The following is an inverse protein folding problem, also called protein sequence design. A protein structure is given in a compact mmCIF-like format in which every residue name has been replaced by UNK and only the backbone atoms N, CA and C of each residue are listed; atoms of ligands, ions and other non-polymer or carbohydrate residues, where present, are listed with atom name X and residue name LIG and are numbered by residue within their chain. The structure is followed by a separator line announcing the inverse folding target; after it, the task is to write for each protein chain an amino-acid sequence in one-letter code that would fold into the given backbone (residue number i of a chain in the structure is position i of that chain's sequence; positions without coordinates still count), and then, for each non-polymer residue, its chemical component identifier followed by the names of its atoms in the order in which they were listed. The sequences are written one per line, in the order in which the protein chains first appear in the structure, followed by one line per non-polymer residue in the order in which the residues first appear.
data_IF_028571463589
#
_entry.id   IF_028571463589
#
_cell.length_a   1.000
_cell.length_b   1.000
_cell.length_c   1.000
_cell.angle_alpha   90.00
_cell.angle_beta   90.00
_cell.angle_gamma   90.00
#
_symmetry.space_group_name_H-M   'P 1'
#
loop_
_entity.id
_entity.type
_entity.pdbx_description
1 polymer ?
#
# COMPACT_ATOMS: atom_id res chain seq x y z
N UNK A 1 20.27 -17.33 19.06
CA UNK A 1 20.59 -17.68 20.45
C UNK A 1 19.00 -18.77 20.52
N UNK A 2 19.63 -19.93 21.52
CA UNK A 2 18.60 -20.91 21.71
C UNK A 2 18.05 -20.11 23.04
N UNK A 3 16.53 -19.76 23.20
CA UNK A 3 16.65 -19.22 24.54
C UNK A 3 16.32 -20.86 25.71
N UNK A 4 16.54 -20.92 26.68
CA UNK A 4 16.88 -21.73 27.60
C UNK A 4 15.35 -21.35 28.74
N UNK A 5 14.80 -22.29 28.83
CA UNK A 5 13.67 -22.27 30.20
C UNK A 5 14.01 -21.54 31.05
N UNK A 6 15.79 -21.67 31.34
CA UNK A 6 15.87 -20.44 32.60
C UNK A 6 16.26 -18.91 31.79
N UNK A 7 16.42 -18.46 31.28
CA UNK A 7 16.57 -17.51 30.48
C UNK A 7 15.03 -16.48 30.45
N UNK A 8 14.45 -17.23 29.94
CA UNK A 8 12.81 -17.38 30.13
C UNK A 8 12.55 -17.09 31.53
N UNK A 9 12.87 -17.39 32.25
CA UNK A 9 12.24 -17.61 33.92
C UNK A 9 13.17 -15.79 34.23
N UNK A 10 14.38 -16.04 34.28
CA UNK A 10 14.94 -14.51 34.34
C UNK A 10 14.08 -13.28 33.68
N UNK A 11 14.21 -13.28 32.35
CA UNK A 11 13.18 -12.45 31.98
C UNK A 11 12.01 -12.23 32.94
N UNK A 12 11.03 -13.67 32.71
CA UNK A 12 10.01 -13.25 33.62
C UNK A 12 9.70 -12.81 35.14
N UNK A 13 10.65 -13.14 35.94
CA UNK A 13 11.56 -12.53 37.14
C UNK A 13 11.77 -11.09 36.79
N UNK A 14 12.44 -10.70 36.32
CA UNK A 14 12.23 -9.04 35.71
C UNK A 14 10.81 -8.40 35.52
N UNK A 15 10.38 -9.07 34.82
CA UNK A 15 8.98 -8.17 34.05
C UNK A 15 8.01 -8.29 35.95
N UNK A 16 7.96 -9.10 36.62
CA UNK A 16 7.49 -9.51 37.46
C UNK A 16 7.75 -8.11 38.83
N UNK A 17 9.34 -7.89 39.03
CA UNK A 17 10.04 -7.05 39.66
C UNK A 17 10.12 -5.71 39.27
N UNK A 18 9.61 -5.66 37.96
CA UNK A 18 9.64 -4.42 37.10
C UNK A 18 8.08 -3.90 37.79
N UNK A 19 7.05 -4.40 37.65
CA UNK A 19 5.49 -4.05 38.17
C UNK A 19 5.61 -3.72 39.78
N UNK A 20 6.33 -4.53 40.28
CA UNK A 20 6.38 -4.55 41.98
C UNK A 20 7.47 -2.69 42.19
N UNK A 21 8.42 -2.37 41.62
CA UNK A 21 8.98 -1.09 41.69
C UNK A 21 8.41 -0.48 40.92
N UNK A 22 7.21 -0.30 40.05
CA UNK A 22 6.43 0.87 39.62
C UNK A 22 5.23 0.56 40.72
N UNK A 23 4.66 -0.23 40.93
CA UNK A 23 3.76 -0.27 42.78
C UNK A 23 4.31 0.34 43.51
N UNK A 24 5.38 0.14 44.01
CA UNK A 24 6.20 0.81 44.61
C UNK A 24 6.10 2.33 44.32
N UNK A 25 6.82 2.70 43.80
CA UNK A 25 6.48 4.36 43.35
C UNK A 25 5.38 4.93 43.38
N UNK A 26 4.26 4.53 43.07
CA UNK A 26 3.02 5.25 42.81
C UNK A 26 2.29 4.91 43.97
N UNK A 27 1.84 4.07 44.65
CA UNK A 27 1.37 3.81 46.43
C UNK A 27 0.24 2.57 45.19
N UNK A 28 -1.01 2.78 46.63
CA UNK A 28 -1.99 1.48 46.11
C UNK A 28 -3.49 2.03 45.28
N UNK A 29 -3.51 3.27 44.92
CA UNK A 29 -4.06 3.70 43.51
C UNK A 29 -4.34 3.53 42.54
N UNK A 30 -3.31 2.63 41.81
CA UNK A 30 -3.81 2.03 40.31
C UNK A 30 -3.91 0.63 40.74
N UNK A 31 -3.65 0.07 41.71
CA UNK A 31 -3.30 -1.49 41.88
C UNK A 31 -2.01 -1.99 41.33
N UNK A 32 -1.49 -3.59 41.34
CA UNK A 32 -0.16 -4.05 40.99
C UNK A 32 -0.64 -4.96 39.70
N UNK A 33 -0.07 -5.11 38.30
CA UNK A 33 -0.46 -5.35 36.83
C UNK A 33 -0.72 -6.96 37.67
N UNK A 34 0.76 -7.49 38.17
CA UNK A 34 0.76 -8.97 38.77
C UNK A 34 0.04 -9.36 40.13
N UNK A 35 -1.13 -9.57 40.49
CA UNK A 35 -1.93 -9.20 41.67
C UNK A 35 -1.88 -11.22 42.48
N UNK A 36 -1.18 -12.13 42.00
CA UNK A 36 -1.11 -13.20 42.28
C UNK A 36 0.59 -13.13 42.83
N UNK A 37 0.38 -14.66 43.75
CA UNK A 37 1.75 -15.13 44.28
C UNK A 37 3.23 -14.89 43.17
N UNK A 38 4.33 -14.66 43.57
CA UNK A 38 5.59 -14.46 42.64
C UNK A 38 5.81 -15.63 41.59
N UNK A 39 5.62 -17.29 42.31
CA UNK A 39 5.58 -18.00 41.63
C UNK A 39 4.94 -18.98 40.67
N UNK A 40 3.60 -18.28 40.43
CA UNK A 40 2.69 -18.43 39.98
C UNK A 40 2.78 -17.62 38.63
N UNK A 41 2.91 -16.29 39.18
CA UNK A 41 2.90 -15.45 37.91
C UNK A 41 4.53 -15.73 36.74
N UNK A 42 5.26 -15.86 37.43
CA UNK A 42 6.85 -16.36 36.91
C UNK A 42 6.21 -17.58 36.04
N UNK A 43 5.10 -18.58 36.52
CA UNK A 43 5.22 -19.75 35.54
C UNK A 43 4.21 -19.58 34.74
N UNK A 44 3.23 -18.80 34.46
CA UNK A 44 2.69 -18.67 33.83
C UNK A 44 3.12 -17.54 32.55
N UNK A 45 3.81 -16.38 32.80
CA UNK A 45 4.82 -15.90 32.33
C UNK A 45 5.52 -16.48 31.36
N UNK A 46 6.50 -17.39 31.69
CA UNK A 46 7.02 -18.53 31.14
C UNK A 46 6.52 -19.30 30.26
N UNK A 47 5.34 -19.73 30.58
CA UNK A 47 4.66 -20.47 29.95
C UNK A 47 4.13 -19.70 28.40
N UNK A 48 4.01 -18.42 28.53
CA UNK A 48 3.30 -17.21 28.11
C UNK A 48 4.21 -17.29 26.91
N UNK A 49 5.24 -17.06 27.05
CA UNK A 49 6.70 -16.61 26.56
C UNK A 49 7.27 -18.04 25.46
N UNK A 50 6.69 -19.11 26.20
CA UNK A 50 6.79 -20.40 25.58
C UNK A 50 5.51 -20.82 24.27
N UNK A 51 4.28 -20.28 24.94
CA UNK A 51 3.54 -20.83 23.75
C UNK A 51 3.49 -19.18 22.66
N UNK A 52 3.41 -19.79 21.51
CA UNK A 52 3.11 -19.18 20.04
C UNK A 52 2.00 -17.99 19.95
N UNK A 53 1.37 -18.50 20.17
CA UNK A 53 -0.24 -17.97 20.03
C UNK A 53 -0.33 -16.69 21.31
N UNK A 54 0.16 -16.68 22.58
CA UNK A 54 -0.42 -15.54 23.70
C UNK A 54 0.71 -14.71 23.67
N UNK A 55 1.52 -14.05 23.08
CA UNK A 55 2.52 -13.22 23.42
C UNK A 55 2.28 -11.90 22.72
N UNK A 56 1.22 -11.70 22.17
CA UNK A 56 -0.18 -10.41 22.78
C UNK A 56 -0.48 -10.15 24.32
N UNK A 57 -1.12 -11.15 25.02
CA UNK A 57 -1.18 -11.13 26.26
C UNK A 57 0.14 -10.45 26.95
N UNK A 58 1.36 -11.16 27.18
CA UNK A 58 2.59 -10.78 27.50
C UNK A 58 2.64 -8.65 27.66
N UNK A 59 2.82 -8.47 26.09
CA UNK A 59 2.69 -6.95 25.66
C UNK A 59 1.66 -6.22 26.44
N UNK A 60 0.63 -7.05 26.45
CA UNK A 60 -0.59 -6.08 26.92
C UNK A 60 -0.40 -5.52 28.67
N UNK A 61 -0.01 -6.95 29.41
CA UNK A 61 0.55 -6.57 30.77
C UNK A 61 2.05 -5.20 30.82
N UNK A 62 2.87 -5.56 29.83
CA UNK A 62 4.14 -4.66 29.66
C UNK A 62 3.40 -3.47 29.49
N UNK A 63 2.39 -2.89 28.40
CA UNK A 63 1.98 -2.27 28.14
C UNK A 63 1.12 -1.30 29.44
N UNK A 64 0.48 -1.98 30.20
CA UNK A 64 -0.01 -1.54 31.16
C UNK A 64 1.52 -0.42 32.55
N UNK A 65 2.13 -1.87 32.93
CA UNK A 65 3.53 -1.30 33.68
C UNK A 65 4.22 0.32 33.26
N UNK A 66 3.89 0.21 31.78
CA UNK A 66 4.72 1.41 30.97
C UNK A 66 3.81 2.30 31.11
N UNK A 67 2.63 2.53 31.04
CA UNK A 67 1.50 3.46 31.76
C UNK A 67 1.46 3.94 32.78
N UNK A 68 1.45 3.04 34.01
CA UNK A 68 1.73 2.96 35.31
C UNK A 68 3.17 4.14 35.24
N UNK A 69 4.40 3.12 34.59
CA UNK A 69 5.45 4.18 35.23
C UNK A 69 5.46 5.69 34.91
N UNK A 70 4.92 5.88 33.61
CA UNK A 70 5.08 7.60 32.98
C UNK A 70 4.25 8.53 34.16
N UNK A 71 3.25 7.66 35.03
CA UNK A 71 2.79 8.31 35.80
C UNK A 71 3.26 9.18 37.28
N UNK A 72 4.65 8.26 37.18
CA UNK A 72 5.29 8.66 38.59
C UNK A 72 5.92 9.78 38.38
N UNK A 73 5.97 10.81 40.07
CA UNK A 73 6.45 12.19 39.65
C UNK A 73 7.50 12.21 39.83
N UNK A 74 8.72 11.25 40.32
CA UNK A 74 10.06 11.42 40.85
C UNK A 74 10.38 11.20 39.39
N UNK A 75 11.62 12.22 39.10
CA UNK A 75 11.70 11.88 37.14
C UNK A 75 12.91 10.88 37.18
N UNK A 76 13.62 10.86 38.46
CA UNK A 76 14.61 9.98 38.54
C UNK A 76 14.28 8.83 38.63
N UNK A 77 13.44 8.21 39.59
CA UNK A 77 12.79 7.15 39.69
C UNK A 77 12.20 6.02 38.71
N UNK A 78 11.83 7.19 37.59
CA UNK A 78 10.65 7.17 36.51
C UNK A 78 11.55 7.15 35.31
N UNK A 79 12.74 7.43 35.39
CA UNK A 79 13.80 7.27 34.36
C UNK A 79 14.41 6.51 34.08
N UNK A 80 14.55 5.86 35.60
CA UNK A 80 15.38 4.38 35.75
C UNK A 80 14.45 3.27 35.62
N UNK A 81 13.42 3.26 36.17
CA UNK A 81 12.63 2.41 35.56
C UNK A 81 11.88 2.28 34.46
N UNK A 82 11.73 3.40 33.24
CA UNK A 82 11.44 3.32 31.73
C UNK A 82 12.65 3.11 31.27
N UNK A 83 14.42 2.62 31.65
CA UNK A 83 15.58 2.36 30.96
C UNK A 83 15.24 0.67 31.22
N UNK A 84 14.57 0.12 32.24
CA UNK A 84 14.57 -1.58 32.97
C UNK A 84 13.56 -1.92 31.73
N UNK A 85 12.21 -0.95 31.51
CA UNK A 85 10.88 -1.31 30.86
C UNK A 85 11.83 -1.55 29.22
N UNK A 86 12.85 -0.50 28.70
CA UNK A 86 12.99 -0.47 27.84
C UNK A 86 13.97 -2.04 27.17
N UNK A 87 14.65 -2.61 28.36
CA UNK A 87 15.94 -3.58 28.35
C UNK A 87 14.87 -4.93 28.06
N UNK A 88 13.79 -4.94 28.94
CA UNK A 88 13.00 -5.83 29.24
C UNK A 88 12.39 -6.04 27.63
N UNK A 89 11.61 -4.71 27.31
CA UNK A 89 10.65 -4.80 25.85
C UNK A 89 11.30 -5.27 24.52
N UNK A 90 13.09 -5.07 24.47
CA UNK A 90 14.09 -5.56 23.81
C UNK A 90 14.49 -6.98 23.70
N UNK A 91 14.04 -7.36 24.90
CA UNK A 91 14.54 -9.20 25.13
C UNK A 91 13.07 -10.03 24.91
N UNK A 92 11.70 -9.40 24.76
CA UNK A 92 11.01 -9.92 24.90
C UNK A 92 10.34 -9.81 23.09
N UNK A 93 10.57 -8.44 22.37
CA UNK A 93 10.94 -8.33 20.80
C UNK A 93 11.91 -9.89 20.32
N UNK A 94 13.27 -9.71 21.07
CA UNK A 94 14.02 -11.01 20.30
C UNK A 94 13.55 -12.55 20.82
N UNK A 95 12.79 -12.65 21.54
CA UNK A 95 12.06 -14.08 21.55
C UNK A 95 11.22 -14.57 20.32
N UNK A 96 11.81 -15.67 20.42
CA UNK A 96 11.77 -16.54 18.55
C UNK A 96 10.04 -17.02 18.75
N UNK A 97 9.52 -16.06 19.53
CA UNK A 97 7.84 -16.63 19.98
C UNK A 97 7.32 -15.26 18.97
N UNK A 98 8.08 -14.23 19.16
CA UNK A 98 7.98 -13.10 18.38
C UNK A 98 8.05 -13.22 16.72
N UNK A 99 9.06 -13.47 16.19
CA UNK A 99 8.89 -13.33 14.62
C UNK A 99 9.22 -14.85 13.80
N UNK A 100 8.10 -15.80 13.99
CA UNK A 100 8.33 -17.23 13.20
C UNK A 100 7.05 -17.71 12.59
N UNK A 101 6.63 -17.32 11.30
CA UNK A 101 5.39 -18.04 11.04
C UNK A 101 3.72 -17.69 11.46
N UNK A 102 3.43 -16.60 12.12
CA UNK A 102 2.16 -16.27 12.42
C UNK A 102 1.69 -15.13 12.33
N UNK A 103 2.69 -14.19 11.35
CA UNK A 103 2.10 -12.42 11.07
C UNK A 103 1.46 -12.48 10.16
N UNK A 104 0.78 -11.16 10.09
CA UNK A 104 -0.06 -11.12 9.22
C UNK A 104 1.07 -11.12 7.58
N UNK A 105 2.10 -11.53 7.93
CA UNK A 105 2.86 -11.58 7.00
C UNK A 105 2.85 -12.69 5.80
N UNK A 106 2.40 -12.60 4.78
CA UNK A 106 2.95 -13.62 3.80
C UNK A 106 4.24 -13.43 3.75
N UNK A 107 5.11 -14.80 3.83
CA UNK A 107 6.40 -14.50 3.17
C UNK A 107 7.28 -14.42 2.39
N UNK A 108 5.98 -14.85 1.15
CA UNK A 108 6.19 -14.51 -0.23
C UNK A 108 5.59 -12.91 -0.20
N UNK A 109 4.66 -12.63 0.13
CA UNK A 109 4.45 -11.14 -0.03
C UNK A 109 5.35 -10.30 0.37
N UNK A 110 5.80 -10.58 1.81
CA UNK A 110 6.86 -10.24 2.30
C UNK A 110 8.41 -9.75 1.65
N UNK A 111 8.99 -10.72 1.18
CA UNK A 111 9.61 -11.10 0.26
C UNK A 111 9.75 -9.89 -1.10
N UNK A 112 8.62 -9.63 -1.07
CA UNK A 112 7.83 -8.46 -2.46
C UNK A 112 7.44 -7.63 -1.74
N UNK A 113 7.79 -7.18 -0.33
CA UNK A 113 6.87 -5.53 0.11
C UNK A 113 7.90 -4.92 1.42
N UNK A 114 8.24 -3.82 0.84
CA UNK A 114 8.48 -3.07 1.70
C UNK A 114 8.41 -3.20 3.51
N UNK A 115 10.19 -3.80 3.87
CA UNK A 115 10.97 -2.99 4.50
C UNK A 115 12.56 -3.11 4.04
N UNK A 116 12.44 -3.53 3.07
CA UNK A 116 13.70 -3.91 1.94
C UNK A 116 13.73 -3.77 0.57
N UNK A 117 13.53 -2.55 0.34
CA UNK A 117 13.89 -2.27 -1.06
C UNK A 117 15.01 -1.95 -1.81
N UNK A 118 16.56 -2.41 -0.90
CA UNK A 118 17.40 -2.99 -1.35
C UNK A 118 17.57 -4.53 -1.84
N UNK A 119 16.49 -5.47 -1.24
CA UNK A 119 16.45 -6.74 -1.56
C UNK A 119 15.49 -7.23 -2.91
N UNK A 120 14.14 -6.05 -2.84
CA UNK A 120 13.15 -6.21 -4.34
C UNK A 120 13.69 -5.79 -5.47
N UNK A 121 14.82 -4.70 -5.57
CA UNK A 121 15.21 -4.39 -6.72
C UNK A 121 16.79 -4.87 -6.69
N UNK A 122 17.56 -5.84 -7.07
CA UNK A 122 18.73 -5.91 -7.79
C UNK A 122 19.59 -4.74 -8.50
N UNK A 123 20.99 -4.79 -8.25
CA UNK A 123 21.46 -3.52 -8.82
C UNK A 123 21.36 -2.94 -10.29
N UNK A 124 20.30 -3.93 -11.00
CA UNK A 124 20.37 -3.88 -12.19
C UNK A 124 18.48 -3.66 -12.47
N UNK A 125 17.97 -3.71 -11.85
CA UNK A 125 16.50 -3.51 -11.83
C UNK A 125 16.42 -2.01 -11.87
N UNK A 126 15.05 -1.71 -12.52
CA UNK A 126 14.46 -0.46 -12.70
C UNK A 126 13.67 -0.22 -11.75
N UNK A 127 13.82 1.15 -11.55
CA UNK A 127 12.82 1.65 -10.30
C UNK A 127 11.03 1.49 -11.32
N UNK A 128 10.03 0.91 -10.52
CA UNK A 128 8.63 0.86 -11.36
C UNK A 128 7.90 1.34 -10.61
N UNK A 129 7.16 2.03 -10.36
CA UNK A 129 5.91 2.39 -9.67
C UNK A 129 4.38 2.48 -10.35
N UNK A 130 3.65 1.72 -9.48
CA UNK A 130 2.32 1.69 -10.53
C UNK A 130 1.34 2.28 -9.36
N UNK A 131 0.46 3.03 -10.14
CA UNK A 131 -0.19 3.81 -8.88
C UNK A 131 -1.99 4.01 -10.00
N UNK A 132 -2.47 3.24 -8.70
CA UNK A 132 -3.90 3.37 -8.64
C UNK A 132 -4.77 3.85 -8.66
N UNK A 133 -5.82 4.33 -8.54
CA UNK A 133 -6.56 6.11 -7.60
C UNK A 133 -7.92 5.83 -8.11
N UNK A 134 -8.85 6.31 -6.91
CA UNK A 134 -9.59 6.89 -7.00
C UNK A 134 -10.03 8.37 -7.27
N UNK A 135 -11.09 8.24 -8.37
CA UNK A 135 -11.39 9.25 -8.90
C UNK A 135 -11.73 10.50 -8.27
N UNK A 136 -11.45 11.69 -8.44
CA UNK A 136 -10.96 12.66 -7.72
C UNK A 136 -10.03 13.05 -6.40
N UNK A 137 -9.53 11.82 -6.12
CA UNK A 137 -8.54 12.39 -5.27
C UNK A 137 -7.24 12.95 -5.28
N UNK A 138 -7.32 13.38 -6.89
CA UNK A 138 -5.44 14.18 -7.27
C UNK A 138 -4.58 13.09 -7.07
N UNK A 139 -4.83 11.83 -7.83
CA UNK A 139 -4.06 10.88 -8.11
C UNK A 139 -3.51 10.31 -9.20
N UNK A 140 -3.76 11.41 -10.21
CA UNK A 140 -2.82 11.85 -11.50
C UNK A 140 -1.87 12.84 -11.29
N UNK A 141 -2.55 13.89 -10.71
CA UNK A 141 -1.19 15.35 -10.39
C UNK A 141 -0.11 14.82 -9.24
N UNK A 142 -0.57 13.75 -8.00
CA UNK A 142 0.57 12.94 -6.97
C UNK A 142 1.36 12.02 -8.18
N UNK A 143 0.68 11.31 -9.09
CA UNK A 143 1.53 10.53 -10.07
C UNK A 143 2.80 11.19 -10.72
N UNK A 144 1.81 12.18 -11.30
CA UNK A 144 3.15 13.64 -11.97
C UNK A 144 3.87 14.03 -11.66
N UNK A 145 3.69 14.69 -10.45
CA UNK A 145 4.63 15.31 -9.54
C UNK A 145 5.51 14.53 -8.99
N UNK A 146 5.44 12.92 -8.47
CA UNK A 146 6.32 12.63 -8.44
C UNK A 146 7.13 11.96 -9.11
N UNK A 147 6.97 11.80 -10.80
CA UNK A 147 7.66 11.26 -11.49
C UNK A 147 8.53 12.81 -11.42
N UNK A 148 7.77 13.99 -11.91
CA UNK A 148 9.19 15.18 -11.65
C UNK A 148 10.10 15.21 -10.80
N UNK A 149 9.96 14.71 -9.62
CA UNK A 149 10.72 15.12 -8.36
C UNK A 149 11.61 13.87 -8.55
N UNK A 150 11.31 12.68 -9.04
CA UNK A 150 12.16 11.71 -9.43
C UNK A 150 13.20 11.47 -10.36
N UNK A 151 12.67 12.41 -11.24
CA UNK A 151 13.32 12.61 -12.96
C UNK A 151 13.04 11.33 -13.12
N UNK A 152 11.95 10.35 -13.46
CA UNK A 152 11.49 9.43 -14.32
C UNK A 152 10.30 9.56 -14.92
N UNK A 153 10.30 8.23 -15.93
CA UNK A 153 9.13 8.71 -17.00
C UNK A 153 7.57 8.52 -16.28
N UNK A 154 6.43 8.78 -16.81
CA UNK A 154 5.48 9.13 -16.18
C UNK A 154 4.58 8.30 -17.73
N UNK A 155 3.65 7.20 -17.45
CA UNK A 155 2.49 6.70 -18.56
C UNK A 155 1.27 6.14 -17.25
N UNK A 156 0.38 7.13 -18.48
CA UNK A 156 -0.77 7.53 -17.89
C UNK A 156 -1.47 6.53 -19.31
N UNK A 157 -3.04 6.42 -18.70
CA UNK A 157 -3.99 5.55 -19.64
C UNK A 157 -3.72 6.15 -21.49
N UNK A 158 -3.83 7.58 -21.76
CA UNK A 158 -3.32 8.59 -22.95
C UNK A 158 -1.98 8.51 -23.52
N UNK A 159 -1.01 8.35 -22.54
CA UNK A 159 0.26 7.76 -23.13
C UNK A 159 0.39 6.69 -23.71
N UNK A 160 -0.30 5.74 -23.05
CA UNK A 160 -0.18 4.30 -23.48
C UNK A 160 -0.78 4.45 -24.73
N UNK A 161 -1.95 5.06 -24.65
CA UNK A 161 -2.84 4.58 -26.25
C UNK A 161 -1.81 5.71 -27.25
N UNK A 162 -1.22 6.35 -26.86
CA UNK A 162 -0.49 7.22 -27.64
C UNK A 162 0.40 6.51 -28.22
N UNK A 163 1.10 5.96 -27.72
CA UNK A 163 2.46 4.92 -27.89
C UNK A 163 1.96 3.65 -28.70
N UNK A 164 1.15 3.13 -27.92
CA UNK A 164 0.57 1.70 -28.84
C UNK A 164 -0.33 2.29 -30.57
N UNK A 165 -0.76 3.62 -30.48
CA UNK A 165 -1.00 4.13 -31.82
C UNK A 165 0.23 4.05 -32.65
N UNK A 166 1.59 4.95 -31.95
CA UNK A 166 2.87 5.01 -32.82
C UNK A 166 3.74 3.14 -32.79
N UNK A 167 3.46 2.83 -32.02
CA UNK A 167 4.18 1.62 -32.28
C UNK A 167 2.91 0.73 -33.52
N UNK A 168 1.73 0.90 -33.27
CA UNK A 168 1.16 0.21 -34.65
C UNK A 168 0.48 1.16 -35.65
N UNK A 169 1.39 2.24 -35.72
CA UNK A 169 1.51 3.48 -36.83
C UNK A 169 2.52 2.73 -38.10
N UNK A 170 3.46 1.62 -37.89
CA UNK A 170 4.04 0.35 -39.13
C UNK A 170 2.72 -0.40 -39.44
N UNK A 171 1.68 -0.74 -38.99
CA UNK A 171 0.42 -1.12 -39.06
C UNK A 171 -1.28 -0.67 -38.67
N UNK A 172 -1.82 0.38 -39.43
CA UNK A 172 -2.76 0.58 -39.52
C UNK A 172 -3.49 0.89 -38.31
N UNK A 173 -4.24 2.30 -37.33
CA UNK A 173 -4.92 2.36 -36.79
C UNK A 173 -5.39 1.79 -36.09
N UNK A 174 -5.50 1.95 -34.71
CA UNK A 174 -6.46 1.48 -33.46
C UNK A 174 -6.87 2.62 -32.31
N UNK A 175 -7.65 3.10 -32.16
CA UNK A 175 -8.72 3.76 -31.53
C UNK A 175 -8.99 3.15 -30.04
N UNK A 176 -8.38 2.95 -29.12
CA UNK A 176 -8.96 2.39 -27.83
C UNK A 176 -10.14 3.56 -27.25
N UNK A 177 -11.43 2.84 -27.00
CA UNK A 177 -12.59 3.22 -26.48
C UNK A 177 -12.79 2.58 -25.22
N UNK A 178 -11.26 2.22 -24.23
CA UNK A 178 -11.38 1.89 -23.05
C UNK A 178 -10.08 2.87 -22.40
N UNK A 179 -9.80 3.85 -23.11
CA UNK A 179 -9.00 5.06 -22.90
C UNK A 179 -9.55 5.76 -21.88
N UNK A 180 -8.65 5.88 -20.50
CA UNK A 180 -9.18 6.21 -19.70
C UNK A 180 -8.94 8.23 -20.05
N UNK A 181 -10.21 9.30 -19.71
CA UNK A 181 -10.35 10.31 -20.05
C UNK A 181 -9.20 11.11 -18.81
N UNK A 182 -8.17 11.68 -19.37
CA UNK A 182 -7.29 12.49 -18.79
C UNK A 182 -7.56 14.33 -19.17
N UNK A 183 -7.79 15.15 -18.31
CA UNK A 183 -7.49 16.54 -18.87
C UNK A 183 -8.69 17.09 -19.91
N UNK A 184 -9.03 16.51 -20.93
CA UNK A 184 -10.16 17.08 -21.55
C UNK A 184 -11.34 16.14 -21.90
N UNK A 185 -12.22 16.55 -21.24
CA UNK A 185 -13.89 15.85 -21.59
C UNK A 185 -14.02 16.67 -22.72
N UNK A 186 -13.76 15.97 -23.79
CA UNK A 186 -14.38 16.84 -25.38
C UNK A 186 -15.82 16.02 -25.18
N UNK A 187 -16.84 17.48 -25.57
CA UNK A 187 -18.35 16.99 -25.87
C UNK A 187 -18.65 15.80 -26.31
N UNK A 188 -17.94 15.45 -26.78
CA UNK A 188 -18.12 14.24 -27.62
C UNK A 188 -18.23 12.50 -26.45
N UNK A 189 -16.74 13.11 -25.66
CA UNK A 189 -16.77 11.56 -24.34
C UNK A 189 -18.02 11.91 -23.40
N UNK A 190 -18.78 13.08 -23.03
CA UNK A 190 -19.80 13.26 -22.29
C UNK A 190 -20.93 12.27 -23.21
N UNK A 191 -20.93 12.89 -23.93
CA UNK A 191 -22.43 11.81 -25.09
C UNK A 191 -22.08 10.72 -24.86
N UNK A 192 -20.56 9.91 -25.33
CA UNK A 192 -20.41 8.43 -24.89
C UNK A 192 -20.62 7.78 -23.82
N UNK A 193 -19.89 8.59 -22.76
CA UNK A 193 -20.16 8.16 -21.67
C UNK A 193 -22.21 8.42 -20.90
N UNK A 194 -22.78 8.89 -21.49
CA UNK A 194 -24.18 8.63 -21.32
C UNK A 194 -24.97 7.87 -22.34
N UNK A 195 -24.18 6.86 -23.60
CA UNK A 195 -24.72 6.16 -24.80
C UNK A 195 -24.93 4.80 -24.33
N UNK A 196 -25.90 4.49 -25.06
CA UNK A 196 -26.36 2.85 -24.72
C UNK A 196 -25.26 2.01 -25.67
N UNK A 197 -25.18 1.12 -24.80
CA UNK A 197 -23.97 0.04 -26.21
C UNK A 197 -24.70 -0.34 -27.02
N UNK A 198 -23.78 0.14 -28.36
CA UNK A 198 -24.59 -0.77 -29.26
C UNK A 198 -24.03 -1.64 -29.71
N UNK A 199 -24.73 -2.90 -30.36
CA UNK A 199 -24.90 -3.77 -30.85
C UNK A 199 -24.07 -4.32 -31.94
N UNK A 200 -22.96 -4.56 -31.93
CA UNK A 200 -22.19 -5.48 -32.58
C UNK A 200 -22.54 -6.02 -33.92
N UNK A 201 -22.45 -5.77 -35.67
CA UNK A 201 -23.10 -7.02 -36.21
C UNK A 201 -22.28 -7.54 -36.43
N UNK A 202 -22.75 -9.02 -37.13
CA UNK A 202 -22.31 -10.36 -37.08
C UNK A 202 -20.80 -10.46 -37.97
N UNK A 203 -20.54 -9.78 -39.40
CA UNK A 203 -19.94 -9.41 -40.28
C UNK A 203 -18.29 -8.97 -39.22
N UNK A 204 -18.63 -7.47 -38.17
CA UNK A 204 -17.79 -6.93 -37.79
C UNK A 204 -17.41 -8.24 -36.62
N UNK A 205 -17.85 -8.70 -35.79
CA UNK A 205 -17.46 -9.93 -34.92
C UNK A 205 -16.64 -11.01 -35.72
N UNK A 206 -16.84 -11.85 -36.83
CA UNK A 206 -15.95 -12.32 -37.12
C UNK A 206 -14.94 -12.03 -37.92
N UNK A 207 -14.92 -10.81 -38.46
CA UNK A 207 -13.41 -10.26 -38.55
C UNK A 207 -12.50 -10.00 -37.68
N UNK A 208 -13.14 -9.47 -35.87
CA UNK A 208 -12.40 -8.94 -35.30
C UNK A 208 -11.76 -10.51 -34.45
N UNK A 209 -12.61 -11.63 -34.67
CA UNK A 209 -12.09 -12.84 -34.46
C UNK A 209 -11.04 -13.45 -35.07
N UNK A 210 -10.80 -13.23 -36.19
CA UNK A 210 -9.46 -13.47 -37.05
C UNK A 210 -8.74 -13.06 -37.36
N UNK A 211 -8.76 -11.78 -37.20
CA UNK A 211 -7.58 -10.57 -36.56
C UNK A 211 -6.58 -10.53 -35.35
N UNK A 212 -7.80 -11.42 -34.10
CA UNK A 212 -6.85 -10.98 -33.18
C UNK A 212 -6.69 -12.67 -32.42
N UNK A 213 -6.58 -13.60 -33.08
CA UNK A 213 -6.14 -14.89 -33.18
C UNK A 213 -7.00 -15.62 -32.12
N UNK A 214 -8.55 -15.25 -32.02
CA UNK A 214 -9.73 -15.76 -31.36
C UNK A 214 -10.08 -15.05 -30.13
N UNK A 215 -9.31 -13.82 -30.06
CA UNK A 215 -9.48 -13.23 -29.02
C UNK A 215 -10.09 -11.86 -29.13
N UNK A 216 -10.95 -11.54 -27.90
CA UNK A 216 -11.86 -10.20 -27.94
C UNK A 216 -10.64 -8.76 -28.14
N UNK A 217 -11.37 -7.51 -28.67
CA UNK A 217 -10.87 -6.55 -28.88
C UNK A 217 -10.44 -6.09 -27.59
N UNK A 218 -10.61 -6.01 -26.47
CA UNK A 218 -10.51 -5.71 -25.05
C UNK A 218 -9.07 -6.81 -24.68
N UNK A 219 -9.25 -8.25 -25.07
CA UNK A 219 -7.77 -8.86 -24.72
C UNK A 219 -6.85 -8.32 -25.19
N UNK A 220 -7.18 -8.34 -26.74
CA UNK A 220 -5.85 -8.29 -27.32
C UNK A 220 -4.99 -6.77 -26.88
N UNK A 221 -5.89 -5.50 -26.45
CA UNK A 221 -5.49 -4.53 -26.28
C UNK A 221 -5.02 -4.58 -25.12
N UNK A 222 -5.45 -5.12 -24.01
CA UNK A 222 -4.86 -5.51 -22.92
C UNK A 222 -3.74 -6.76 -23.20
N UNK A 223 -3.29 -7.46 -23.81
CA UNK A 223 -2.06 -8.03 -23.89
C UNK A 223 -1.37 -7.23 -24.82
N UNK A 224 -1.28 -6.31 -25.28
CA UNK A 224 -0.32 -5.69 -25.99
C UNK A 224 0.41 -4.32 -24.87
N UNK A 225 -1.36 -4.02 -24.08
CA UNK A 225 -0.13 -3.27 -22.98
C UNK A 225 0.78 -3.81 -21.74
N UNK A 226 0.39 -4.92 -21.43
CA UNK A 226 0.74 -6.45 -20.67
C UNK A 226 2.14 -6.21 -20.86
N UNK A 227 2.47 -6.72 -21.95
CA UNK A 227 3.51 -6.77 -23.08
C UNK A 227 4.93 -5.65 -22.96
N UNK A 228 3.76 -4.47 -23.56
CA UNK A 228 4.60 -3.09 -23.34
C UNK A 228 5.30 -2.51 -22.05
N UNK A 229 4.00 -2.77 -21.09
CA UNK A 229 4.51 -2.23 -19.41
C UNK A 229 5.62 -3.63 -19.37
N UNK A 230 5.69 -4.78 -19.36
CA UNK A 230 7.06 -5.32 -18.92
C UNK A 230 7.93 -5.51 -19.68
N UNK A 231 8.34 -4.72 -21.01
CA UNK A 231 9.05 -4.63 -22.09
C UNK A 231 9.98 -3.05 -21.46
N UNK A 232 8.97 -1.83 -20.79
CA UNK A 232 9.26 -0.70 -20.40
C UNK A 232 10.36 -1.15 -19.04
N UNK A 233 9.59 -1.81 -18.15
CA UNK A 233 10.12 -2.05 -16.87
C UNK A 233 11.47 -2.81 -16.75
N UNK A 234 12.21 -3.21 -18.13
CA UNK A 234 13.07 -3.72 -18.14
C UNK A 234 14.28 -2.82 -18.86
N UNK A 235 13.84 -1.74 -19.41
CA UNK A 235 14.31 -0.54 -19.79
C UNK A 235 15.06 0.23 -19.24
N UNK A 236 13.85 1.03 -18.22
CA UNK A 236 13.74 2.10 -17.79
C UNK A 236 13.39 2.26 -16.22
N UNK A 237 13.29 3.56 -15.43
CA UNK A 237 12.52 3.70 -14.59
C UNK A 237 11.16 4.60 -14.82
N UNK A 238 10.50 4.25 -14.26
CA UNK A 238 8.94 4.83 -14.74
C UNK A 238 7.61 4.60 -13.75
N UNK A 239 6.45 5.92 -13.51
CA UNK A 239 5.50 5.64 -12.92
C UNK A 239 4.63 5.23 -14.06
N UNK A 240 3.43 4.53 -13.57
CA UNK A 240 2.56 3.79 -14.16
C UNK A 240 1.37 4.27 -13.77
N UNK A 241 0.12 4.63 -14.19
CA UNK A 241 -0.97 4.87 -13.58
C UNK A 241 -2.18 3.90 -14.35
N UNK A 242 -2.47 2.73 -13.13
CA UNK A 242 -3.64 1.90 -13.09
C UNK A 242 -3.10 0.62 -14.38
N UNK A 243 -3.91 0.72 -15.34
CA UNK A 243 -3.67 -0.29 -15.79
C UNK A 243 -3.63 -2.31 -15.86
N UNK A 244 -3.95 -2.01 -14.63
CA UNK A 244 -3.42 -3.41 -13.95
C UNK A 244 -2.17 -3.86 -13.84
N UNK A 245 -1.38 -2.07 -14.00
CA UNK A 245 -0.03 -2.68 -13.85
C UNK A 245 0.77 -3.64 -12.67
N UNK A 246 0.59 -3.07 -11.71
CA UNK A 246 0.34 -3.98 -10.47
C UNK A 246 0.57 -5.45 -10.32
N UNK A 247 -0.21 -5.96 -11.10
CA UNK A 247 -1.02 -7.51 -11.03
C UNK A 247 0.07 -8.18 -12.37
N UNK A 248 -0.20 -6.88 -13.68
CA UNK A 248 1.01 -7.95 -14.63
C UNK A 248 2.08 -8.24 -14.16
N UNK A 249 3.04 -7.03 -13.22
CA UNK A 249 4.34 -7.18 -12.94
C UNK A 249 4.76 -8.20 -12.06
N UNK A 250 3.61 -8.22 -11.04
CA UNK A 250 3.32 -9.23 -9.97
C UNK A 250 3.78 -10.99 -10.90
N UNK A 251 3.09 -10.49 -11.65
CA UNK A 251 2.62 -12.15 -12.44
C UNK A 251 4.01 -12.30 -13.23
N UNK A 252 5.16 -11.66 -13.52
CA UNK A 252 5.55 -11.69 -14.62
C UNK A 252 7.35 -11.85 -13.44
N UNK A 253 7.56 -11.70 -12.08
CA UNK A 253 7.94 -11.48 -11.11
C UNK A 253 9.17 -10.45 -11.70
N UNK A 254 8.55 -9.57 -11.67
CA UNK A 254 9.22 -7.90 -11.95
C UNK A 254 9.25 -7.16 -11.06
N UNK A 255 10.29 -6.80 -10.34
CA UNK A 255 10.24 -5.89 -9.11
C UNK A 255 9.66 -4.33 -9.26
N UNK A 256 8.34 -3.95 -8.59
CA UNK A 256 7.85 -2.64 -8.45
C UNK A 256 7.53 -2.14 -7.41
N UNK A 257 6.51 -1.33 -7.57
CA UNK A 257 6.15 -0.32 -6.38
C UNK A 257 4.47 -0.62 -6.58
N UNK A 258 3.44 -0.87 -5.72
CA UNK A 258 2.29 -1.15 -6.06
C UNK A 258 1.42 0.40 -4.97
N UNK A 259 1.11 1.14 -5.53
CA UNK A 259 0.07 2.02 -4.31
C UNK A 259 -1.27 2.48 -5.11
N UNK A 260 -2.21 2.57 -4.01
CA UNK A 260 -3.13 2.79 -4.11
C UNK A 260 -3.66 4.13 -3.58
N UNK A 261 -4.02 5.66 -4.12
CA UNK A 261 -4.27 6.76 -3.57
C UNK A 261 -5.71 6.63 -3.60
N UNK A 262 -6.65 7.05 -2.78
CA UNK A 262 -7.92 7.43 -2.42
C UNK A 262 -8.34 8.90 -1.45
N UNK A 263 -9.44 8.92 -1.45
CA UNK A 263 -10.39 10.12 -0.41
C UNK A 263 -11.38 9.78 0.02
N UNK A 264 -11.65 10.35 0.94
CA UNK A 264 -13.31 10.52 1.69
C UNK A 264 -14.23 10.59 0.20
N UNK A 265 -15.28 10.15 0.19
CA UNK A 265 -16.19 10.60 -1.23
C UNK A 265 -16.28 11.97 -1.24
N UNK A 266 -16.80 12.32 -0.21
CA UNK A 266 -17.12 14.17 -0.07
C UNK A 266 -16.45 15.22 -0.21
N UNK A 267 -14.88 14.58 -0.42
CA UNK A 267 -13.57 15.40 -0.74
C UNK A 267 -13.54 15.68 -2.24
N UNK A 268 -13.48 13.94 -2.42
CA UNK A 268 -13.44 14.00 -4.28
C UNK A 268 -14.35 14.39 -5.09
N UNK A 269 -15.88 14.40 -4.52
CA UNK A 269 -16.82 15.29 -4.72
C UNK A 269 -16.56 16.60 -4.98
N UNK A 270 -16.09 17.16 -4.00
CA UNK A 270 -15.96 18.54 -3.95
C UNK A 270 -14.54 18.98 -5.07
N UNK A 271 -13.87 18.11 -4.84
CA UNK A 271 -12.40 18.43 -6.06
C UNK A 271 -13.20 18.39 -7.33
N UNK A 272 -14.00 17.30 -7.94
CA UNK A 272 -14.58 17.06 -9.04
C UNK A 272 -15.83 18.04 -9.44
N UNK A 273 -16.24 18.79 -8.11
CA UNK A 273 -16.88 20.07 -8.75
C UNK A 273 -16.56 21.24 -9.14
N UNK A 274 -15.21 21.45 -8.61
CA UNK A 274 -14.03 22.37 -9.06
C UNK A 274 -13.50 21.96 -10.21
N UNK A 275 -12.86 20.69 -10.51
CA UNK A 275 -11.97 21.03 -11.54
C UNK A 275 -12.95 21.06 -13.11
N UNK A 276 -14.39 20.74 -12.85
CA UNK A 276 -15.89 20.21 -13.68
C UNK A 276 -16.57 21.59 -13.38
N UNK A 277 -16.37 22.74 -13.64
CA UNK A 277 -17.32 24.03 -13.24
C UNK A 277 -18.50 23.74 -13.79
N UNK A 278 -18.68 22.78 -15.06
CA UNK A 278 -20.24 22.44 -15.86
C UNK A 278 -21.07 21.69 -15.12
N UNK A 279 -20.05 21.15 -14.23
CA UNK A 279 -21.22 19.80 -13.43
C UNK A 279 -21.45 20.02 -12.29
N UNK A 280 -23.20 19.59 -12.20
CA UNK A 280 -23.53 19.97 -10.94
C UNK A 280 -23.55 19.16 -9.94
N UNK A 281 -23.76 19.36 -8.79
CA UNK A 281 -23.36 17.51 -7.80
C UNK A 281 -24.25 16.41 -7.97
N UNK A 282 -25.19 16.76 -8.47
CA UNK A 282 -26.14 14.92 -9.42
C UNK A 282 -25.00 14.59 -10.03
N UNK A 283 -24.50 15.38 -11.40
CA UNK A 283 -23.74 14.63 -12.27
C UNK A 283 -22.71 14.40 -11.84
N UNK A 284 -21.80 15.15 -10.88
CA UNK A 284 -20.20 15.28 -10.69
C UNK A 284 -20.44 13.58 -9.40
N UNK A 285 -21.68 13.57 -9.01
CA UNK A 285 -21.78 12.37 -7.96
C UNK A 285 -21.97 11.00 -8.80
N UNK A 286 -22.58 11.31 -10.18
CA UNK A 286 -22.93 10.25 -10.97
C UNK A 286 -21.70 9.79 -11.60
N UNK A 287 -20.64 10.83 -12.47
CA UNK A 287 -19.42 10.90 -13.17
C UNK A 287 -18.27 9.92 -12.21
N UNK A 288 -18.52 10.14 -10.79
CA UNK A 288 -17.64 9.84 -9.91
C UNK A 288 -17.60 8.35 -9.38
N UNK A 289 -19.20 8.08 -9.38
CA UNK A 289 -19.61 6.81 -9.48
C UNK A 289 -19.54 5.56 -10.24
N UNK A 290 -19.52 6.37 -11.84
CA UNK A 290 -19.58 5.25 -12.77
C UNK A 290 -18.04 4.91 -13.61
N UNK A 291 -17.25 6.21 -12.42
CA UNK A 291 -15.55 6.23 -13.26
C UNK A 291 -14.94 5.11 -12.27
N UNK A 292 -15.00 5.24 -10.74
CA UNK A 292 -14.55 4.03 -10.06
C UNK A 292 -15.52 3.05 -10.60
N UNK A 293 -16.95 2.57 -10.78
CA UNK A 293 -17.50 1.03 -11.04
C UNK A 293 -16.73 0.86 -12.22
N UNK A 294 -16.39 1.58 -13.46
CA UNK A 294 -15.30 1.15 -14.05
C UNK A 294 -14.60 0.46 -14.18
N UNK A 295 -13.21 1.15 -13.48
CA UNK A 295 -12.26 0.80 -12.69
C UNK A 295 -12.29 -0.24 -12.07
N UNK A 296 -13.17 -0.32 -11.35
CA UNK A 296 -13.23 -1.90 -10.57
C UNK A 296 -13.59 -3.10 -11.30
N UNK A 297 -14.67 -2.89 -12.53
CA UNK A 297 -14.96 -4.22 -13.20
C UNK A 297 -13.81 -4.17 -14.35
N UNK A 298 -13.09 -3.12 -14.72
CA UNK A 298 -11.85 -3.51 -15.25
C UNK A 298 -10.86 -4.26 -14.57
N UNK A 299 -10.55 -3.81 -13.40
CA UNK A 299 -9.87 -4.64 -12.69
C UNK A 299 -10.07 -6.10 -12.17
N UNK A 300 -10.87 -5.77 -11.61
CA UNK A 300 -11.94 -7.35 -11.09
C UNK A 300 -11.61 -8.19 -12.51
N UNK A 301 -12.45 -7.94 -14.00
CA UNK A 301 -12.05 -8.82 -14.71
C UNK A 301 -10.80 -9.33 -15.15
N UNK A 302 -9.74 -8.61 -15.28
CA UNK A 302 -8.45 -9.21 -15.86
C UNK A 302 -7.29 -9.89 -14.71
N UNK A 303 -7.77 -9.07 -13.44
CA UNK A 303 -6.78 -9.89 -12.32
C UNK A 303 -8.45 -10.92 -10.85
N UNK A 304 -8.89 -10.91 -11.30
CA UNK A 304 -9.70 -11.55 -10.43
C UNK A 304 -9.88 -10.99 -8.97
N UNK A 305 -8.97 -10.09 -8.56
CA UNK A 305 -8.75 -9.50 -7.35
C UNK A 305 -9.98 -8.30 -7.21
N UNK A 306 -10.16 -7.66 -5.76
CA UNK A 306 -11.28 -6.54 -5.35
C UNK A 306 -10.27 -5.32 -5.44
N UNK A 307 -10.58 -4.22 -6.43
CA UNK A 307 -10.20 -2.93 -6.85
C UNK A 307 -10.03 -2.29 -5.33
N UNK A 308 -8.79 -1.52 -4.86
CA UNK A 308 -8.58 -1.26 -3.97
C UNK A 308 -8.55 -1.66 -2.73
N UNK A 309 -8.97 -2.91 -2.59
CA UNK A 309 -8.74 -3.92 -1.34
C UNK A 309 -6.83 -3.40 -0.58
N UNK A 310 -6.70 -3.26 0.19
CA UNK A 310 -5.47 -2.40 0.80
C UNK A 310 -4.28 -3.91 1.09
N UNK A 311 -5.25 -4.97 1.40
CA UNK A 311 -4.00 -6.49 0.61
C UNK A 311 -3.52 -6.51 -0.40
N UNK A 312 -3.95 -5.90 -1.56
CA UNK A 312 -3.62 -5.88 -3.04
C UNK A 312 -2.18 -4.72 -3.29
N UNK A 313 -2.06 -4.13 -2.13
CA UNK A 313 -0.78 -2.71 -2.81
C UNK A 313 0.29 -2.54 -1.51
N UNK A 314 1.23 -2.04 -1.97
CA UNK A 314 2.00 -1.98 -0.76
C UNK A 314 1.57 -1.17 -0.20
N UNK A 315 1.14 0.31 -0.53
CA UNK A 315 0.62 1.19 -0.08
C UNK A 315 -0.50 1.99 -0.53
N UNK A 316 -1.37 2.33 1.03
CA UNK A 316 -2.91 2.46 0.72
C UNK A 316 -2.96 3.75 1.35
N UNK A 317 -2.91 5.53 0.24
CA UNK A 317 -2.51 6.83 1.10
C UNK A 317 -4.14 7.30 0.65
N UNK A 318 -4.45 8.02 1.71
CA UNK A 318 -5.20 8.97 1.95
C UNK A 318 -5.04 10.11 1.70
N UNK A 319 -5.12 10.99 0.31
CA UNK A 319 -4.82 12.07 -0.11
C UNK A 319 -5.15 13.33 0.26
N UNK A 320 -6.59 13.43 1.29
CA UNK A 320 -7.60 14.38 2.01
C UNK A 320 -6.50 14.84 3.00
N UNK A 321 -5.44 13.64 3.77
CA UNK A 321 -5.02 14.25 4.88
C UNK A 321 -3.68 14.80 4.69
N UNK A 322 -2.85 14.69 3.92
CA UNK A 322 -1.87 15.35 2.97
C UNK A 322 -1.80 16.35 2.08
N UNK A 323 -2.90 16.12 1.01
CA UNK A 323 -2.93 17.17 0.08
C UNK A 323 -1.87 16.51 -1.20
N UNK A 324 -1.51 17.33 -2.64
CA UNK A 324 -0.99 16.38 -3.12
C UNK A 324 0.55 16.39 -2.79
N UNK A 325 0.96 17.57 -2.20
CA UNK A 325 2.47 17.49 -2.19
C UNK A 325 3.46 16.96 -0.95
N UNK A 326 2.02 17.01 0.29
CA UNK A 326 2.25 16.08 1.21
C UNK A 326 2.03 14.17 0.93
N UNK A 327 1.51 14.10 -0.40
CA UNK A 327 1.35 12.85 -0.60
C UNK A 327 2.63 12.69 -1.11
N UNK A 328 3.82 12.92 -1.96
CA UNK A 328 4.49 13.02 -2.89
C UNK A 328 5.65 13.07 -1.75
N UNK A 329 5.83 14.03 -0.78
CA UNK A 329 6.67 14.09 0.30
C UNK A 329 6.73 12.44 1.16
N UNK A 330 5.57 12.17 1.42
CA UNK A 330 5.61 10.65 2.16
C UNK A 330 6.09 9.49 1.45
N UNK A 331 5.53 9.73 0.09
CA UNK A 331 6.15 9.01 -1.02
C UNK A 331 7.54 8.70 -1.29
N UNK A 332 8.21 9.48 -1.14
CA UNK A 332 9.89 9.82 -1.73
C UNK A 332 10.41 9.76 -0.17
N UNK A 333 10.14 9.94 1.03
CA UNK A 333 10.68 9.22 2.08
C UNK A 333 10.57 7.88 2.03
N UNK A 334 9.18 7.57 1.52
CA UNK A 334 9.16 5.46 1.97
C UNK A 334 10.44 5.55 0.58
N UNK A 335 10.87 6.29 -0.30
CA UNK A 335 11.98 5.64 -1.19
C UNK A 335 13.44 6.08 -0.45
N UNK A 336 13.33 7.04 0.11
CA UNK A 336 14.62 7.60 0.46
C UNK A 336 15.08 7.14 1.80
N UNK A 337 15.86 6.59 2.19
CA UNK A 337 16.04 5.96 3.43
C UNK A 337 17.62 6.75 3.65
N UNK A 338 18.57 7.01 2.91
CA UNK A 338 19.79 7.21 3.29
C UNK A 338 20.21 8.84 2.87
N UNK A 339 18.93 9.48 2.44
CA UNK A 339 19.19 11.29 2.39
C UNK A 339 19.85 11.46 1.01
N UNK A 340 19.79 10.38 0.38
CA UNK A 340 20.74 10.37 -0.98
C UNK A 340 19.87 11.40 -2.12
N UNK A 341 18.43 11.71 -1.59
CA UNK A 341 17.71 12.73 -3.04
C UNK A 341 17.53 14.02 -2.27
N UNK A 342 18.20 14.64 -1.34
CA UNK A 342 18.21 15.61 -0.91
C UNK A 342 19.78 16.62 -0.93
N UNK A 343 20.14 16.41 -1.82
CA UNK A 343 21.87 17.03 -2.43
C UNK A 343 21.21 17.72 -3.96
N UNK A 344 21.03 18.98 -3.59
CA UNK A 344 21.02 19.77 -4.75
C UNK A 344 22.51 19.67 -5.30
N UNK A 345 23.28 19.33 -6.25
CA UNK A 345 24.09 19.74 -7.02
C UNK A 345 24.28 21.19 -7.41
#
# INVERSE_FOLDING_TARGET
MEYTQESLRELAERIYDLDAEVYSCLGSSLGRVFNRDRERCVTEMVRLMMQRDSGHQLRSELALISNMARTIPDKESRSMIMREYTSILHEIIALPTSFGGGDVLDQNMASLNTLNLEKRFSGNDHLVICISRTYGCAGNEIGFTLADRLRINYYDAEIFSAVLKRLEAEKDEVVDKAGYPGKTIDKADQEAAFSKPQKLTLKAWAAGFNRYHGLSKRDAVFFNQSDLICDMAKKEDFIVMGRCADVILTNNQIPHISIFITAPFEQRLHRTMEVHPDLNEKQAKHLLKQLDRQHQNYYRFFTGRKWGNAANYDLCLNSAAYGIDGSVDFILRMLDREGKMNSPE
#
